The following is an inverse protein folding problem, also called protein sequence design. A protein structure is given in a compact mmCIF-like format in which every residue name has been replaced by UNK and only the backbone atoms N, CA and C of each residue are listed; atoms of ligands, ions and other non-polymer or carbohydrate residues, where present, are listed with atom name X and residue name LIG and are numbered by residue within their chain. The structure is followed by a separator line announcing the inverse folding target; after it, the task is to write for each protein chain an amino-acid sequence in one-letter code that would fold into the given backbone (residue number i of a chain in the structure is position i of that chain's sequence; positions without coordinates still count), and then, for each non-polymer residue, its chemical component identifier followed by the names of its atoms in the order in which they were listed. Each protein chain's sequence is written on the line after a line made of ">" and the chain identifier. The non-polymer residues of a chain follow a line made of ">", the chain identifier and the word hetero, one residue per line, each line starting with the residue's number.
data_IF_323486585171
#
_entry.id   IF_323486585171
#
_cell.length_a   1.000
_cell.length_b   1.000
_cell.length_c   1.000
_cell.angle_alpha   90.00
_cell.angle_beta   90.00
_cell.angle_gamma   90.00
#
_symmetry.space_group_name_H-M   'P 1'
#
loop_
_entity.id
_entity.type
_entity.pdbx_description
1 polymer ?
#
# COMPACT_ATOMS: atom_id res chain seq x y z
N UNK A 1 9.63 14.07 -0.64
CA UNK A 1 11.31 13.84 -0.35
C UNK A 1 11.43 13.59 -1.83
N UNK A 2 12.98 13.61 -2.16
CA UNK A 2 13.71 13.67 -4.03
C UNK A 2 12.60 12.59 -4.59
N UNK A 3 12.02 12.24 -5.88
CA UNK A 3 11.30 11.25 -6.64
C UNK A 3 10.20 10.57 -5.71
N UNK A 4 9.97 11.14 -4.91
CA UNK A 4 8.59 10.24 -3.60
C UNK A 4 7.75 10.07 -4.88
N UNK A 5 7.23 10.87 -5.46
CA UNK A 5 6.18 10.88 -6.69
C UNK A 5 6.31 9.39 -7.43
N UNK A 6 7.06 10.16 -7.58
CA UNK A 6 7.24 8.35 -9.11
C UNK A 6 7.65 6.90 -8.23
N UNK A 7 8.22 6.97 -7.22
CA UNK A 7 8.35 6.26 -6.10
C UNK A 7 6.85 5.76 -5.89
N UNK A 8 5.92 6.32 -5.26
CA UNK A 8 4.96 6.24 -4.98
C UNK A 8 4.07 5.14 -6.34
N UNK A 9 3.98 6.30 -7.27
CA UNK A 9 3.36 5.36 -8.29
C UNK A 9 3.43 4.26 -9.14
N UNK A 10 4.85 4.32 -9.13
CA UNK A 10 5.66 3.13 -8.82
C UNK A 10 4.90 1.22 -8.12
N UNK A 11 4.75 1.99 -6.80
CA UNK A 11 4.36 1.21 -5.60
C UNK A 11 2.75 0.66 -6.14
N UNK A 12 1.97 1.82 -6.85
CA UNK A 12 0.76 2.06 -7.05
C UNK A 12 0.64 1.14 -8.44
N UNK A 13 1.25 0.86 -9.27
CA UNK A 13 0.99 0.93 -10.47
C UNK A 13 1.58 -1.26 -10.26
N UNK A 14 2.23 -1.77 -9.29
CA UNK A 14 2.44 -3.02 -8.85
C UNK A 14 0.94 -3.19 -8.72
N UNK A 15 0.39 -2.93 -7.42
CA UNK A 15 -0.76 -2.83 -6.83
C UNK A 15 -2.23 -3.04 -8.13
N UNK A 16 -2.24 -2.35 -9.35
CA UNK A 16 -3.09 -2.61 -9.89
C UNK A 16 -2.25 -3.79 -10.93
N UNK A 17 -1.18 -4.32 -11.50
CA UNK A 17 -1.24 -5.17 -12.22
C UNK A 17 -1.67 -6.32 -11.27
N UNK A 18 -1.52 -6.26 -9.82
CA UNK A 18 -1.87 -7.66 -9.28
C UNK A 18 -3.34 -7.70 -9.05
N UNK A 19 -3.83 -6.95 -8.88
CA UNK A 19 -5.53 -6.96 -8.57
C UNK A 19 -6.20 -6.96 -10.53
N UNK A 20 -5.48 -6.72 -11.45
CA UNK A 20 -5.60 -6.58 -13.03
C UNK A 20 -5.67 -8.66 -13.34
N UNK A 21 -4.33 -9.09 -12.89
CA UNK A 21 -4.65 -10.54 -13.29
C UNK A 21 -5.43 -11.53 -12.10
N UNK A 22 -5.50 -10.72 -11.30
CA UNK A 22 -6.30 -11.70 -10.41
C UNK A 22 -7.51 -11.64 -10.24
N UNK A 23 -8.29 -10.49 -10.64
CA UNK A 23 -9.29 -10.11 -10.65
C UNK A 23 -10.29 -10.03 -11.81
N UNK A 24 -9.99 -10.72 -13.07
CA UNK A 24 -10.46 -11.27 -14.25
C UNK A 24 -10.07 -12.81 -14.52
N UNK A 25 -10.85 -13.66 -15.53
CA UNK A 25 -10.44 -14.57 -16.03
C UNK A 25 -9.25 -14.46 -16.70
N UNK A 26 -8.10 -15.23 -16.79
CA UNK A 26 -6.67 -14.55 -17.21
C UNK A 26 -6.58 -15.44 -18.83
N UNK A 27 -7.50 -16.13 -19.10
CA UNK A 27 -7.87 -16.89 -20.27
C UNK A 27 -8.10 -15.52 -21.59
N UNK A 28 -8.85 -14.14 -20.89
CA UNK A 28 -9.08 -13.62 -21.72
C UNK A 28 -8.07 -12.56 -22.41
N UNK A 29 -6.62 -12.93 -21.43
CA UNK A 29 -5.61 -11.88 -21.89
C UNK A 29 -5.10 -12.66 -22.77
N UNK A 30 -4.81 -12.25 -24.18
CA UNK A 30 -4.11 -12.58 -25.51
C UNK A 30 -2.86 -12.19 -25.57
N UNK A 31 -2.49 -11.22 -25.16
CA UNK A 31 -0.73 -10.52 -25.33
C UNK A 31 -0.49 -9.88 -23.47
N UNK A 32 0.70 -10.78 -22.97
CA UNK A 32 0.90 -9.86 -21.64
C UNK A 32 1.27 -8.74 -21.82
N UNK A 33 2.20 -8.41 -22.86
CA UNK A 33 2.58 -7.21 -22.99
C UNK A 33 1.15 -5.95 -22.97
N UNK A 34 0.23 -6.22 -23.88
CA UNK A 34 -0.77 -5.44 -23.84
C UNK A 34 -1.47 -5.02 -22.71
N UNK A 35 -2.09 -6.17 -22.04
CA UNK A 35 -2.53 -5.97 -20.70
C UNK A 35 -1.67 -5.58 -19.57
N UNK A 36 -0.34 -5.47 -19.45
CA UNK A 36 0.49 -4.80 -18.59
C UNK A 36 0.32 -3.12 -18.62
N UNK A 37 0.91 -3.05 -19.96
CA UNK A 37 0.39 -1.37 -20.78
C UNK A 37 -1.25 -0.59 -20.43
N UNK A 38 -2.19 -2.06 -20.30
CA UNK A 38 -3.70 -1.16 -20.27
C UNK A 38 -3.54 -0.64 -18.62
N UNK A 39 -2.97 -1.87 -17.71
CA UNK A 39 -2.90 -1.53 -16.41
C UNK A 39 -1.50 -0.20 -15.80
N UNK A 40 -0.83 -0.15 -16.65
CA UNK A 40 -0.49 0.71 -16.19
C UNK A 40 -0.82 2.37 -16.71
N UNK A 41 -1.55 2.46 -17.50
CA UNK A 41 -1.71 3.72 -18.38
C UNK A 41 -2.05 4.94 -17.23
N UNK A 42 -2.74 4.81 -16.04
CA UNK A 42 -2.41 5.64 -15.40
C UNK A 42 -1.63 5.78 -14.27
N UNK A 43 -0.57 5.06 -14.52
CA UNK A 43 0.90 5.38 -13.23
C UNK A 43 1.82 5.48 -14.34
N UNK A 44 2.27 5.26 -15.82
CA UNK A 44 3.34 5.21 -16.40
C UNK A 44 3.54 7.14 -16.86
N UNK A 45 4.63 7.36 -16.07
CA UNK A 45 5.12 8.72 -16.21
C UNK A 45 5.79 8.62 -17.46
N UNK A 46 6.24 7.31 -17.99
CA UNK A 46 7.10 7.82 -19.41
C UNK A 46 6.71 6.43 -20.63
N UNK A 47 7.72 7.11 -21.84
CA UNK A 47 7.39 5.49 -22.72
C UNK A 47 7.63 4.52 -22.08
N UNK A 48 6.59 3.38 -22.52
CA UNK A 48 7.36 2.33 -22.10
C UNK A 48 7.97 1.44 -23.24
N UNK A 49 9.10 0.74 -22.70
CA UNK A 49 9.96 -0.27 -23.47
C UNK A 49 9.52 -1.58 -24.07
N UNK A 50 8.90 -1.84 -25.15
CA UNK A 50 8.53 -2.83 -25.83
C UNK A 50 8.67 -4.29 -25.56
N UNK A 51 10.46 -4.55 -25.26
CA UNK A 51 11.20 -5.55 -24.85
C UNK A 51 10.88 -5.61 -23.40
N UNK A 52 10.15 -4.68 -22.89
CA UNK A 52 10.17 -4.85 -21.46
C UNK A 52 8.51 -5.67 -20.66
N UNK A 53 8.92 -6.35 -19.62
CA UNK A 53 7.53 -7.15 -19.32
C UNK A 53 7.89 -7.08 -17.69
N UNK A 54 6.75 -6.66 -17.24
CA UNK A 54 7.08 -6.98 -15.43
C UNK A 54 6.62 -8.38 -14.99
N UNK A 55 5.19 -8.70 -15.50
CA UNK A 55 4.83 -10.01 -15.08
C UNK A 55 5.50 -11.17 -14.97
N UNK A 56 6.10 -11.42 -16.16
CA UNK A 56 7.48 -12.99 -15.90
C UNK A 56 7.86 -12.63 -15.08
N UNK A 57 8.68 -11.97 -14.56
CA UNK A 57 9.06 -11.98 -13.13
C UNK A 57 9.14 -11.34 -11.76
N UNK A 58 7.19 -11.04 -11.78
CA UNK A 58 6.83 -10.34 -10.34
C UNK A 58 6.70 -12.04 -9.83
N UNK A 59 7.24 -12.44 -9.20
CA UNK A 59 6.36 -13.77 -8.43
C UNK A 59 6.60 -13.55 -7.06
N UNK A 60 5.86 -12.32 -6.39
CA UNK A 60 5.45 -12.23 -5.29
C UNK A 60 3.91 -12.14 -5.32
N UNK A 61 3.49 -11.57 -6.46
CA UNK A 61 1.71 -11.83 -7.00
C UNK A 61 1.86 -13.10 -7.57
N UNK A 62 2.31 -14.01 -7.98
CA UNK A 62 2.27 -15.39 -8.40
C UNK A 62 2.78 -16.68 -7.68
N UNK A 63 3.98 -16.45 -7.12
CA UNK A 63 4.52 -17.62 -6.39
C UNK A 63 4.40 -16.81 -4.71
N UNK A 64 4.74 -15.52 -4.42
CA UNK A 64 5.36 -14.99 -3.03
C UNK A 64 3.88 -14.90 -2.02
N UNK A 65 3.14 -15.53 -2.21
CA UNK A 65 1.60 -15.12 -1.32
C UNK A 65 0.89 -13.93 -1.38
N UNK A 66 0.97 -12.82 -2.30
CA UNK A 66 0.38 -11.75 -2.71
C UNK A 66 -0.78 -11.68 -3.67
N UNK A 67 -0.87 -12.33 -4.07
CA UNK A 67 -1.82 -12.43 -5.08
C UNK A 67 -3.57 -11.61 -4.62
N UNK A 68 -3.68 -10.51 -4.93
CA UNK A 68 -4.38 -9.83 -4.61
C UNK A 68 -4.30 -9.05 -3.79
N UNK A 69 -3.16 -8.99 -2.95
CA UNK A 69 -2.43 -8.34 -1.93
C UNK A 69 -1.48 -7.46 -1.79
N UNK A 70 -0.79 -7.50 -2.95
CA UNK A 70 0.11 -6.52 -2.98
C UNK A 70 0.01 -5.14 -2.68
N UNK A 71 -0.90 -4.51 -2.61
CA UNK A 71 -1.70 -3.47 -2.33
C UNK A 71 -1.41 -3.04 -0.53
N UNK A 72 -1.36 -3.97 0.15
CA UNK A 72 -1.17 -4.06 1.43
C UNK A 72 0.23 -3.23 1.53
N UNK A 73 1.29 -3.28 0.88
CA UNK A 73 2.25 -2.97 1.22
C UNK A 73 2.11 -1.18 1.57
N UNK A 74 1.51 -0.59 0.72
CA UNK A 74 1.45 0.87 0.76
C UNK A 74 0.22 1.42 1.67
N UNK A 75 -1.11 0.16 1.84
CA UNK A 75 -2.36 0.22 2.97
C UNK A 75 -1.18 0.45 4.71
N UNK A 76 -0.45 -0.72 4.76
CA UNK A 76 0.64 -0.85 6.07
C UNK A 76 1.29 1.16 5.88
N UNK A 77 2.05 1.21 5.23
CA UNK A 77 2.71 2.89 5.05
C UNK A 77 1.49 3.99 5.35
N UNK A 78 0.82 3.70 4.92
CA UNK A 78 -0.81 5.13 5.48
C UNK A 78 -1.09 4.51 6.92
N UNK A 79 -1.03 3.53 7.69
CA UNK A 79 -1.42 3.26 8.88
C UNK A 79 -0.19 3.27 9.84
N UNK A 80 0.78 3.04 9.29
CA UNK A 80 2.12 3.31 9.94
C UNK A 80 2.42 5.21 10.37
N UNK A 81 1.97 5.56 9.11
CA UNK A 81 2.10 7.34 9.02
C UNK A 81 1.18 7.82 9.70
N UNK A 82 -0.18 7.58 9.76
CA UNK A 82 -1.40 8.10 10.35
C UNK A 82 -0.98 7.71 11.89
N UNK A 83 -0.86 6.98 12.14
CA UNK A 83 -0.06 6.34 13.33
C UNK A 83 0.18 6.96 14.52
N UNK A 84 1.57 7.48 13.48
CA UNK A 84 3.14 8.47 14.11
C UNK A 84 2.31 9.68 14.37
N UNK A 85 1.58 10.21 13.57
CA UNK A 85 1.08 11.59 13.55
C UNK A 85 0.51 11.48 14.35
N UNK A 86 -0.37 10.74 14.74
CA UNK A 86 -1.09 10.51 16.38
C UNK A 86 0.66 10.63 17.91
N UNK A 87 1.24 10.23 17.46
CA UNK A 87 2.24 10.29 18.39
C UNK A 87 3.24 11.27 18.47
N UNK A 88 3.18 12.05 17.18
CA UNK A 88 3.82 13.71 17.16
C UNK A 88 2.92 14.81 17.82
N UNK A 89 1.40 14.41 17.60
CA UNK A 89 0.66 15.34 17.72
C UNK A 89 0.36 15.35 19.51
N UNK A 90 0.97 14.36 20.16
CA UNK A 90 0.51 13.68 21.75
C UNK A 90 1.76 14.36 22.32
N UNK A 91 2.71 13.79 21.84
CA UNK A 91 4.29 13.84 22.02
C UNK A 91 4.94 11.97 21.62
N UNK A 92 6.25 12.30 21.30
CA UNK A 92 6.86 10.71 20.83
C UNK A 92 6.70 9.56 21.84
N UNK A 93 6.94 10.39 23.15
CA UNK A 93 7.38 9.52 24.62
C UNK A 93 5.92 9.35 25.30
N UNK A 94 4.78 10.35 24.67
CA UNK A 94 3.82 10.18 25.90
C UNK A 94 3.42 8.86 26.31
N UNK A 95 3.08 8.11 27.18
CA UNK A 95 2.99 7.01 27.73
C UNK A 95 2.07 6.62 27.62
N UNK A 96 1.09 7.05 28.02
CA UNK A 96 -0.67 6.89 27.35
C UNK A 96 -0.62 6.25 26.45
N UNK A 97 -0.40 7.58 25.08
CA UNK A 97 -0.29 6.67 23.39
C UNK A 97 0.33 5.69 23.55
N UNK A 98 1.46 5.31 24.29
CA UNK A 98 2.01 4.36 24.02
C UNK A 98 1.42 3.33 24.58
N UNK A 99 1.02 3.31 25.61
CA UNK A 99 0.13 1.77 26.45
C UNK A 99 -1.38 2.26 25.53
N UNK A 100 -2.29 2.64 24.69
CA UNK A 100 -2.97 2.61 23.95
C UNK A 100 -2.84 2.10 22.66
N UNK A 101 -1.55 2.47 22.10
CA UNK A 101 -1.18 1.11 20.92
C UNK A 101 -0.56 0.22 21.27
N UNK A 102 0.19 -0.04 22.09
CA UNK A 102 -0.04 -1.55 23.28
C UNK A 102 -0.57 -2.01 23.39
N UNK A 103 -1.65 -1.96 24.00
CA UNK A 103 -3.08 -2.21 24.17
C UNK A 103 -4.19 -2.99 22.98
N UNK A 104 -4.23 -2.01 21.70
CA UNK A 104 -5.24 -1.68 20.78
C UNK A 104 -4.75 -2.68 19.84
N UNK A 105 -3.24 -2.37 19.54
CA UNK A 105 -2.43 -2.35 18.14
C UNK A 105 -1.73 -4.36 18.46
N UNK A 106 -0.74 -3.81 19.15
CA UNK A 106 0.19 -4.80 19.11
C UNK A 106 0.09 -5.97 20.56
N UNK A 107 -0.72 -6.01 21.47
CA UNK A 107 -0.87 -7.14 21.88
C UNK A 107 -2.61 -8.30 21.52
N UNK A 108 -2.88 -7.14 20.82
CA UNK A 108 -4.23 -8.36 20.15
C UNK A 108 -4.19 -8.91 18.35
N UNK A 109 -3.08 -8.04 17.53
CA UNK A 109 -2.41 -8.74 16.32
C UNK A 109 -4.28 -9.17 16.01
N UNK A 110 -4.16 -10.05 14.93
CA UNK A 110 -5.55 -10.76 14.24
C UNK A 110 -6.15 -10.90 15.30
N UNK A 111 -6.36 -10.68 16.12
CA UNK A 111 -8.01 -11.82 17.11
C UNK A 111 -8.81 -10.70 17.10
N UNK A 112 -8.71 -9.46 16.57
CA UNK A 112 -10.20 -9.14 16.13
C UNK A 112 -10.24 -7.96 14.80
N UNK A 113 -10.85 -7.66 14.29
CA UNK A 113 -11.26 -6.59 13.13
C UNK A 113 -10.40 -5.69 13.17
N UNK A 114 -8.69 -5.66 12.35
CA UNK A 114 -8.15 -4.62 12.58
C UNK A 114 -8.54 -3.46 12.56
N UNK A 115 -9.64 -2.95 11.68
CA UNK A 115 -9.93 -1.58 11.58
C UNK A 115 -10.95 -1.07 12.99
N UNK A 116 -11.70 -2.36 13.46
CA UNK A 116 -11.84 -1.90 14.99
C UNK A 116 -10.80 -1.50 15.77
N UNK A 117 -9.88 -2.42 15.91
CA UNK A 117 -8.76 -2.22 16.62
C UNK A 117 -8.17 -0.62 16.29
N UNK A 118 -8.18 -0.69 15.25
CA UNK A 118 -7.36 1.13 14.63
C UNK A 118 -7.79 1.81 15.33
N UNK A 119 -9.47 1.76 15.14
CA UNK A 119 -9.96 3.03 15.94
C UNK A 119 -10.06 3.10 16.93
N UNK A 120 -10.19 2.26 17.91
CA UNK A 120 -9.61 2.06 19.39
C UNK A 120 -8.31 2.87 19.91
N UNK A 121 -7.40 2.51 19.10
CA UNK A 121 -6.34 3.19 19.05
C UNK A 121 -6.24 4.87 18.79
N UNK A 122 -6.66 4.94 17.79
CA UNK A 122 -6.30 6.38 16.78
C UNK A 122 -7.52 7.33 17.08
N UNK A 123 -8.53 6.40 17.65
CA UNK A 123 -10.29 7.60 17.88
C UNK A 123 -10.65 7.84 16.52
N UNK A 124 -9.94 7.58 14.99
CA UNK A 124 -10.53 7.55 13.81
C UNK A 124 -10.43 6.71 12.84
N UNK A 125 -10.77 6.37 11.99
CA UNK A 125 -10.67 6.14 10.61
C UNK A 125 -9.05 6.42 10.10
N UNK A 126 -8.09 5.63 9.77
CA UNK A 126 -6.71 6.00 9.00
C UNK A 126 -7.55 6.80 7.73
N UNK A 127 -6.32 7.95 7.59
CA UNK A 127 -6.15 8.98 6.34
C UNK A 127 -4.87 8.60 5.91
N UNK A 128 -4.98 8.91 4.72
CA UNK A 128 -3.80 9.40 3.68
C UNK A 128 -2.72 9.87 4.09
N UNK A 129 -3.25 11.09 3.98
CA UNK A 129 -2.81 12.85 4.54
C UNK A 129 -1.19 12.44 5.31
N UNK A 130 -1.48 12.18 6.63
CA UNK A 130 -0.17 11.71 6.88
C UNK A 130 1.03 11.18 6.20
N UNK A 131 0.65 10.21 5.29
CA UNK A 131 1.66 9.57 4.48
C UNK A 131 2.56 10.66 3.53
N UNK A 132 1.13 11.48 2.75
CA UNK A 132 1.53 12.34 2.06
C UNK A 132 2.17 13.08 2.26
N UNK A 133 1.79 14.09 3.48
CA UNK A 133 2.50 15.41 4.20
C UNK A 133 4.14 14.71 4.41
N UNK A 134 4.19 13.34 5.02
CA UNK A 134 5.53 12.69 5.50
C UNK A 134 6.40 12.85 4.45
N UNK A 135 5.70 12.06 3.01
CA UNK A 135 6.36 11.93 1.10
C UNK A 135 6.60 13.56 0.89
N UNK A 136 5.95 14.49 1.20
CA UNK A 136 6.35 15.91 1.03
C UNK A 136 5.13 16.21 -0.65
N UNK A 137 4.34 15.46 -0.54
CA UNK A 137 3.64 15.53 -1.92
C UNK A 137 2.24 16.37 -1.19
N UNK A 138 2.06 16.84 -0.01
CA UNK A 138 0.74 18.07 0.53
C UNK A 138 2.05 18.78 1.49
#
# INVERSE_FOLDING_TARGET
>A
SFLEGMATLRQLSFGLLDIGWHGQDPSSIQRVKDFENEEFQETNLYPDIAENAMSPSFSHIFNGGYSSGYYSYKWAEVLDADAFAYFKEHGIFNREIGEMFRTHILSKGGTENPMKLYKRFRKQAPNPDALLQRAGLL
#
